data_IF_692751569744
#
_entry.id   IF_692751569744
#
_cell.length_a   1.000
_cell.length_b   1.000
_cell.length_c   1.000
_cell.angle_alpha   90.00
_cell.angle_beta   90.00
_cell.angle_gamma   90.00
#
_symmetry.space_group_name_H-M   'P 1'
#
loop_
_entity.id
_entity.type
_entity.pdbx_description
1 polymer ?
#
# COMPACT_ATOMS: atom_id res chain seq x y z
N UNK A 1 2.24 7.45 -10.81
CA UNK A 1 0.77 6.60 -10.46
C UNK A 1 -0.49 6.58 -10.64
N UNK A 2 -1.51 5.71 -11.47
CA UNK A 2 -2.61 6.28 -11.19
C UNK A 2 -3.25 6.54 -9.66
N UNK A 3 -5.14 6.88 -10.04
CA UNK A 3 -5.19 6.66 -8.71
C UNK A 3 -5.47 5.14 -8.04
N UNK A 4 -5.73 5.08 -6.63
CA UNK A 4 -6.24 3.75 -6.18
C UNK A 4 -7.02 4.01 -5.35
N UNK A 5 -7.90 2.66 -5.47
CA UNK A 5 -9.46 2.42 -4.61
C UNK A 5 -8.89 1.64 -3.56
N UNK A 6 -9.42 1.79 -2.47
CA UNK A 6 -9.13 1.02 -1.35
C UNK A 6 -10.91 0.13 -1.62
N UNK A 7 -10.25 -0.96 -1.12
CA UNK A 7 -11.50 -1.78 -0.71
C UNK A 7 -12.08 -1.25 0.94
N UNK A 8 -13.35 -1.38 0.88
CA UNK A 8 -14.08 -0.39 2.22
C UNK A 8 -14.22 -1.79 3.36
N UNK A 9 -12.98 -1.55 4.00
CA UNK A 9 -12.82 -2.33 4.66
C UNK A 9 -11.46 -1.51 5.96
N UNK A 10 -11.66 -0.52 6.23
CA UNK A 10 -10.66 0.28 6.86
C UNK A 10 -10.02 -0.08 8.07
N UNK A 11 -8.89 -0.07 8.29
CA UNK A 11 -7.45 -0.58 8.70
C UNK A 11 -7.54 -2.46 9.32
N UNK A 12 -8.04 -2.89 8.69
CA UNK A 12 -8.03 -4.90 8.19
C UNK A 12 -7.03 -5.15 7.76
N UNK A 13 -6.62 -4.72 7.36
CA UNK A 13 -5.01 -4.57 6.81
C UNK A 13 -4.07 -4.60 7.81
N UNK A 14 -4.17 -4.08 9.01
CA UNK A 14 -3.10 -4.09 10.80
C UNK A 14 -3.72 -5.44 11.15
N UNK A 15 -4.30 -6.20 10.95
CA UNK A 15 -5.05 -7.14 11.62
C UNK A 15 -4.62 -8.85 10.72
N UNK A 16 -4.46 -8.25 9.56
CA UNK A 16 -3.98 -9.45 8.65
C UNK A 16 -2.88 -9.74 8.79
N UNK A 17 -2.43 -10.84 9.24
CA UNK A 17 -1.28 -11.40 9.19
C UNK A 17 -0.30 -12.29 7.89
N UNK A 18 -1.65 -12.09 7.18
CA UNK A 18 -0.19 -12.52 5.74
C UNK A 18 0.31 -11.33 4.95
N UNK A 19 -0.27 -10.29 5.31
CA UNK A 19 0.63 -9.02 5.54
C UNK A 19 2.30 -8.84 6.37
N UNK A 20 3.48 -8.08 5.82
CA UNK A 20 4.27 -7.59 6.07
C UNK A 20 4.29 -6.49 6.69
N UNK A 21 4.67 -6.27 7.83
CA UNK A 21 4.92 -4.90 8.42
C UNK A 21 5.28 -3.93 7.41
N UNK A 22 6.53 -3.91 6.09
CA UNK A 22 5.97 -2.51 4.93
C UNK A 22 5.10 -2.81 4.23
N UNK A 23 4.02 -4.10 4.34
CA UNK A 23 2.57 -3.64 3.54
C UNK A 23 1.67 -2.90 4.35
N UNK A 24 1.85 -3.36 5.79
CA UNK A 24 0.61 -2.76 6.47
C UNK A 24 0.64 -1.41 6.49
N UNK A 25 2.14 -0.92 6.37
CA UNK A 25 2.70 0.56 6.55
C UNK A 25 2.71 1.35 5.30
N UNK A 26 2.47 0.44 4.10
CA UNK A 26 2.35 1.18 2.96
C UNK A 26 0.71 1.65 2.63
N UNK A 27 -0.14 0.69 2.76
CA UNK A 27 -1.25 0.48 3.44
C UNK A 27 -1.62 1.78 3.91
N UNK A 28 -1.60 2.18 5.45
CA UNK A 28 -1.91 2.97 6.07
C UNK A 28 -1.45 4.49 5.64
N UNK A 29 0.09 4.30 4.91
CA UNK A 29 -0.23 5.71 4.12
C UNK A 29 -0.52 5.98 3.30
N UNK A 30 -1.28 4.62 2.37
CA UNK A 30 -2.52 5.47 1.07
C UNK A 30 -3.55 5.35 1.74
N UNK A 31 -4.08 4.75 2.65
CA UNK A 31 -5.29 5.52 3.50
C UNK A 31 -4.92 6.84 3.83
N UNK A 32 -4.31 7.44 4.09
CA UNK A 32 -3.84 9.10 4.48
C UNK A 32 -3.89 9.57 2.97
N UNK A 33 -3.37 9.28 2.54
CA UNK A 33 -3.58 10.17 1.07
C UNK A 33 -3.18 9.19 -0.17
N UNK A 34 -3.72 8.98 -1.10
CA UNK A 34 -4.14 8.01 -1.77
C UNK A 34 -3.40 8.26 -3.16
N UNK A 35 -2.89 9.84 -3.28
CA UNK A 35 -2.15 10.53 -4.23
C UNK A 35 -0.98 10.03 -4.45
N UNK A 36 -0.32 9.42 -3.32
CA UNK A 36 1.00 9.47 -3.00
C UNK A 36 1.75 8.59 -4.49
N UNK A 37 2.78 8.88 -5.08
CA UNK A 37 3.23 7.85 -5.89
C UNK A 37 4.22 7.32 -5.24
N UNK A 38 5.25 6.36 -5.96
CA UNK A 38 6.45 5.02 -5.83
C UNK A 38 7.32 5.70 -5.02
N UNK A 39 7.83 6.89 -5.10
CA UNK A 39 8.39 7.64 -4.77
C UNK A 39 8.12 8.40 -3.27
N UNK A 40 7.14 8.99 -3.36
CA UNK A 40 6.53 9.51 -2.04
C UNK A 40 6.64 8.09 -0.90
N UNK A 41 6.22 6.92 -1.78
CA UNK A 41 5.87 6.06 -0.51
C UNK A 41 7.34 5.21 -0.34
N UNK A 42 8.20 5.61 -1.27
CA UNK A 42 9.91 4.83 -0.76
C UNK A 42 9.93 5.80 0.43
N UNK A 43 10.48 7.01 0.03
CA UNK A 43 10.59 8.00 1.20
C UNK A 43 10.04 7.80 2.64
N UNK A 44 9.09 7.52 2.34
CA UNK A 44 8.24 8.09 4.10
C UNK A 44 8.11 6.46 4.17
N UNK A 45 8.45 5.44 3.86
CA UNK A 45 8.14 4.36 4.62
C UNK A 45 9.40 3.67 4.42
N UNK A 46 10.98 4.72 4.21
CA UNK A 46 11.86 4.37 4.34
C UNK A 46 12.29 2.49 3.46
N UNK A 47 11.77 2.24 2.55
CA UNK A 47 11.77 1.50 1.51
C UNK A 47 12.57 1.96 0.53
N UNK A 48 13.12 1.06 -0.37
CA UNK A 48 13.64 0.81 -1.61
C UNK A 48 12.78 0.81 -2.83
N UNK A 49 12.54 1.63 -3.94
CA UNK A 49 11.59 1.55 -4.95
C UNK A 49 11.02 0.32 -4.90
N UNK A 50 12.24 -0.70 -5.49
CA UNK A 50 11.85 -1.76 -5.99
C UNK A 50 11.09 -2.79 -4.79
N UNK A 51 10.96 -2.16 -3.66
CA UNK A 51 10.17 -3.20 -2.33
C UNK A 51 8.94 -2.29 -2.28
N UNK A 52 8.72 -1.16 -2.78
CA UNK A 52 7.40 -0.44 -2.50
C UNK A 52 6.62 -1.02 -3.93
N UNK A 53 7.47 -0.90 -5.06
CA UNK A 53 6.47 -1.84 -6.10
C UNK A 53 5.85 -3.13 -5.72
N UNK A 54 6.97 -3.96 -5.29
CA UNK A 54 6.87 -5.25 -4.73
C UNK A 54 5.87 -5.42 -3.82
N UNK A 55 5.73 -4.98 -2.99
CA UNK A 55 4.68 -4.80 -1.81
C UNK A 55 2.85 -4.57 -2.89
N UNK A 56 2.99 -3.59 -3.11
CA UNK A 56 2.03 -2.70 -3.68
C UNK A 56 1.01 -4.00 -4.94
N UNK A 57 1.95 -4.84 -5.42
CA UNK A 57 1.66 -5.75 -6.51
C UNK A 57 0.74 -7.07 -5.33
N UNK A 58 1.16 -6.90 -3.97
CA UNK A 58 0.89 -7.75 -3.25
C UNK A 58 -0.34 -7.69 -2.61
N UNK A 59 -0.51 -6.24 -2.36
CA UNK A 59 -1.54 -5.38 -1.78
C UNK A 59 -2.36 -5.58 -2.82
N UNK A 60 -2.33 -5.31 -4.29
CA UNK A 60 -3.86 -5.74 -5.32
C UNK A 60 -3.74 -6.59 -4.94
N UNK A 61 -2.35 -7.67 -5.50
CA UNK A 61 -2.85 -9.46 -5.34
C UNK A 61 -4.17 -9.65 -4.39
N UNK A 62 -3.91 -8.98 -3.05
CA UNK A 62 -4.63 -9.98 -2.04
C UNK A 62 -5.97 -8.83 -1.87
N UNK A 63 -6.24 -7.54 -2.97
CA UNK A 63 -7.79 -7.29 -2.83
C UNK A 63 -7.65 -5.81 -2.42
N UNK A 64 -6.22 -5.34 -1.06
CA UNK A 64 -6.55 -4.08 -0.69
C UNK A 64 -6.75 -2.77 -1.71
N UNK A 65 -6.67 -2.79 -2.77
CA UNK A 65 -6.71 -1.63 -3.86
C UNK A 65 -6.91 -2.33 -5.17
N UNK A 66 -7.50 -1.06 -6.15
CA UNK A 66 -6.96 -1.64 -7.08
C UNK A 66 -6.72 -0.49 -8.19
N UNK A 67 -5.56 0.05 -8.72
CA UNK A 67 -5.45 1.03 -9.78
C UNK A 67 -6.39 0.92 -11.01
N UNK A 68 -6.77 2.77 -10.72
CA UNK A 68 -7.32 3.45 -12.12
C UNK A 68 -7.20 2.96 -13.26
#
# INVERSE_FOLDING_TARGET
MGRIYYKELPLFHIYDSRLTGSQKLLMTLLLIDDTYDIYELSSLAKLRVEDVIFDLKELKRRGYFQER
#
